data_IF_297749491545
#
_entry.id   IF_297749491545
#
_cell.length_a   1.000
_cell.length_b   1.000
_cell.length_c   1.000
_cell.angle_alpha   90.00
_cell.angle_beta   90.00
_cell.angle_gamma   90.00
#
_symmetry.space_group_name_H-M   'P 1'
#
loop_
_entity.id
_entity.type
_entity.pdbx_description
1 polymer ?
#
# COMPACT_ATOMS: atom_id res chain seq x y z
N UNK A 1 28.49 -19.58 0.41
CA UNK A 1 27.13 -19.10 0.03
C UNK A 1 26.64 -17.89 0.90
N UNK A 2 26.41 -16.56 0.90
CA UNK A 2 26.15 -15.59 1.37
C UNK A 2 24.43 -15.65 1.58
N UNK A 3 23.95 -16.15 2.54
CA UNK A 3 22.49 -15.79 2.53
C UNK A 3 21.90 -14.14 2.89
N UNK A 4 21.93 -13.26 2.29
CA UNK A 4 21.64 -12.15 1.85
C UNK A 4 19.75 -12.18 2.03
N UNK A 5 19.23 -12.35 3.03
CA UNK A 5 18.39 -12.17 3.35
C UNK A 5 17.57 -10.56 3.64
N UNK A 6 17.58 -10.08 2.24
CA UNK A 6 17.59 -8.62 2.13
C UNK A 6 16.23 -8.69 2.78
N UNK A 7 15.89 -7.51 3.49
CA UNK A 7 13.91 -7.29 4.38
C UNK A 7 13.40 -7.17 3.32
N UNK A 8 13.49 -6.67 2.02
CA UNK A 8 12.45 -7.14 1.10
C UNK A 8 11.99 -8.85 0.55
N UNK A 9 13.28 -9.55 0.39
CA UNK A 9 13.05 -10.77 0.48
C UNK A 9 11.67 -11.79 1.54
N UNK A 10 12.02 -11.19 3.10
CA UNK A 10 11.06 -11.38 4.04
C UNK A 10 9.96 -11.11 4.08
N UNK A 11 9.62 -9.56 3.06
CA UNK A 11 8.24 -9.26 2.76
C UNK A 11 7.57 -9.88 1.80
N UNK A 12 8.14 -10.11 0.94
CA UNK A 12 7.52 -10.72 -0.41
C UNK A 12 6.99 -12.65 0.38
N UNK A 13 8.13 -12.67 0.89
CA UNK A 13 7.82 -14.12 1.54
C UNK A 13 6.64 -14.33 2.48
N UNK A 14 6.65 -13.17 3.16
CA UNK A 14 5.09 -13.01 4.23
C UNK A 14 3.71 -12.92 3.44
N UNK A 15 4.28 -12.01 2.53
CA UNK A 15 2.47 -11.62 1.17
C UNK A 15 1.96 -13.04 0.28
N UNK A 16 3.54 -13.70 0.56
CA UNK A 16 3.14 -14.78 -0.34
C UNK A 16 2.64 -16.26 0.17
N UNK A 17 2.41 -15.86 1.76
CA UNK A 17 2.54 -16.84 2.59
C UNK A 17 0.69 -16.44 3.59
N UNK A 18 0.57 -15.71 3.58
CA UNK A 18 -0.59 -14.73 3.59
C UNK A 18 -1.62 -14.95 2.65
N UNK A 19 -1.13 -15.02 1.15
CA UNK A 19 -2.21 -15.45 -0.20
C UNK A 19 -2.65 -16.65 -0.22
N UNK A 20 -1.75 -17.70 0.25
CA UNK A 20 -1.64 -19.00 0.36
C UNK A 20 -3.06 -19.45 1.18
N UNK A 21 -4.07 -19.68 -0.39
CA UNK A 21 -5.68 -20.19 0.48
C UNK A 21 -6.63 -19.24 0.59
N UNK A 22 -6.00 -17.65 0.33
CA UNK A 22 -6.99 -16.50 0.39
C UNK A 22 -7.62 -16.85 -0.56
N UNK A 23 -8.80 -16.22 -0.48
CA UNK A 23 -9.93 -16.01 -1.82
C UNK A 23 -9.66 -14.41 -2.51
N UNK A 24 -9.11 -14.72 -3.39
CA UNK A 24 -8.38 -13.17 -4.45
C UNK A 24 -8.98 -12.41 -4.70
N UNK A 25 -10.51 -12.54 -4.57
CA UNK A 25 -11.78 -12.05 -5.04
C UNK A 25 -12.26 -10.85 -3.63
N UNK A 26 -11.79 -11.36 -2.52
CA UNK A 26 -11.84 -10.94 -1.12
C UNK A 26 -10.31 -9.94 -1.08
N UNK A 27 -9.68 -9.93 -1.94
CA UNK A 27 -8.29 -9.21 -1.23
C UNK A 27 -8.16 -7.58 -2.05
N UNK A 28 -7.83 -6.91 -1.10
CA UNK A 28 -7.25 -5.35 -1.30
C UNK A 28 -5.89 -4.63 -1.05
N UNK A 29 -5.71 -4.59 -2.18
CA UNK A 29 -4.09 -3.71 -2.20
C UNK A 29 -4.13 -2.31 -2.20
N UNK A 30 -3.31 -1.71 -1.49
CA UNK A 30 -3.21 -0.37 -0.86
C UNK A 30 -1.83 0.05 -1.16
N UNK A 31 -1.18 0.39 -2.80
CA UNK A 31 -0.03 0.74 -2.27
C UNK A 31 0.17 2.58 -2.06
N UNK A 32 1.43 2.84 -1.47
CA UNK A 32 1.24 3.88 -0.58
C UNK A 32 2.71 4.78 -1.78
N UNK A 33 2.82 5.51 -2.85
CA UNK A 33 4.13 5.86 -3.02
C UNK A 33 4.17 7.29 -2.19
N UNK A 34 5.21 7.23 -1.21
CA UNK A 34 6.13 8.08 -0.28
C UNK A 34 6.41 9.15 -1.11
N UNK A 35 5.86 10.07 -0.29
CA UNK A 35 6.85 11.82 -0.74
C UNK A 35 7.14 12.47 1.00
N UNK A 36 7.51 13.74 0.37
CA UNK A 36 7.70 14.68 1.73
C UNK A 36 6.58 14.85 2.67
N UNK A 37 5.71 15.34 1.86
CA UNK A 37 4.68 15.65 2.67
C UNK A 37 3.12 14.90 1.94
N UNK A 38 2.74 15.02 0.88
CA UNK A 38 2.13 14.51 0.27
C UNK A 38 2.00 13.43 -0.04
N UNK A 39 1.25 12.26 0.52
CA UNK A 39 1.43 10.54 0.22
C UNK A 39 0.80 10.80 -0.64
N UNK A 40 0.73 9.42 -2.21
CA UNK A 40 -0.29 9.02 -3.04
C UNK A 40 -0.90 7.93 -2.78
N UNK A 41 -2.03 7.38 -2.67
CA UNK A 41 -2.74 5.84 -2.81
C UNK A 41 -3.57 6.00 -3.60
N UNK A 42 -4.03 4.35 -4.12
CA UNK A 42 -5.27 3.96 -4.59
C UNK A 42 -5.93 2.77 -4.04
N UNK A 43 -6.59 2.40 -4.18
CA UNK A 43 -7.02 1.06 -3.83
C UNK A 43 -7.22 0.03 -5.15
N UNK A 44 -7.00 -1.12 -5.11
CA UNK A 44 -7.20 -2.29 -5.87
C UNK A 44 -7.42 -3.19 -5.38
N UNK A 45 -8.48 -4.07 -6.04
CA UNK A 45 -8.27 -5.38 -6.13
C UNK A 45 -7.02 -6.04 -6.10
N UNK A 46 -6.93 -7.86 -5.59
CA UNK A 46 -6.15 -8.68 -6.14
C UNK A 46 -5.65 -8.58 -7.60
N UNK A 47 -6.73 -8.06 -8.38
CA UNK A 47 -6.59 -8.25 -10.00
C UNK A 47 -6.25 -7.02 -10.27
N UNK A 48 -6.15 -5.93 -9.88
CA UNK A 48 -5.53 -4.53 -10.32
C UNK A 48 -6.53 -3.48 -10.61
N UNK A 49 -7.74 -4.45 -10.80
CA UNK A 49 -8.34 -3.46 -11.01
C UNK A 49 -8.97 -2.07 -9.75
N UNK A 50 -9.18 -0.79 -10.29
CA UNK A 50 -9.44 0.41 -9.71
C UNK A 50 -10.83 0.40 -8.50
N UNK A 51 -10.71 -0.21 -7.40
CA UNK A 51 -12.03 0.58 -6.47
C UNK A 51 -12.14 1.56 -5.98
N UNK A 52 -10.58 2.57 -5.78
CA UNK A 52 -10.75 4.16 -5.60
C UNK A 52 -9.61 4.51 -6.47
N UNK A 53 -10.25 5.02 -6.83
CA UNK A 53 -9.31 6.06 -7.75
C UNK A 53 -8.08 6.59 -6.97
N UNK A 54 -6.88 7.04 -7.85
CA UNK A 54 -5.46 8.08 -7.08
C UNK A 54 -5.95 9.39 -6.25
N UNK A 55 -5.56 9.30 -4.56
CA UNK A 55 -5.40 9.82 -3.88
C UNK A 55 -4.82 10.33 -3.23
N UNK A 56 -4.85 11.45 -2.18
CA UNK A 56 -3.70 12.50 -1.90
C UNK A 56 -4.13 11.98 -0.19
N UNK A 57 -3.14 11.96 0.79
CA UNK A 57 -2.95 12.31 2.07
C UNK A 57 -1.38 12.71 2.90
N UNK A 58 -2.36 13.68 4.38
CA UNK A 58 -0.76 13.78 4.73
C UNK A 58 -0.42 12.77 5.83
N UNK A 59 0.64 12.66 6.61
CA UNK A 59 1.40 11.99 7.95
C UNK A 59 0.94 12.77 8.84
N UNK A 60 -0.52 12.87 9.03
CA UNK A 60 -0.88 13.82 10.12
C UNK A 60 -2.20 12.69 10.55
N UNK A 61 -3.22 13.18 11.95
CA UNK A 61 -4.28 12.75 12.28
C UNK A 61 -5.03 12.75 11.56
N UNK A 62 -5.41 13.75 10.56
CA UNK A 62 -6.80 13.41 9.90
C UNK A 62 -6.46 13.21 8.27
N UNK A 63 -4.95 13.39 7.62
CA UNK A 63 -4.83 12.78 6.68
C UNK A 63 -4.72 10.65 7.13
N UNK A 64 -4.29 10.33 8.25
CA UNK A 64 -4.19 9.69 8.63
C UNK A 64 -5.81 8.65 8.51
N UNK A 65 -6.95 9.41 9.17
CA UNK A 65 -8.03 9.16 9.39
C UNK A 65 -8.55 8.85 7.64
N UNK A 66 -8.01 10.07 7.18
CA UNK A 66 -9.00 9.93 5.83
C UNK A 66 -8.79 8.69 4.82
N UNK A 67 -7.01 8.13 5.28
CA UNK A 67 -6.57 7.04 4.63
C UNK A 67 -7.27 6.14 4.81
N UNK A 68 -7.55 5.79 6.62
CA UNK A 68 -8.14 4.88 6.90
C UNK A 68 -9.68 4.63 7.04
N UNK A 69 -10.40 5.98 6.38
CA UNK A 69 -11.78 5.60 6.08
C UNK A 69 -12.14 5.14 4.84
N UNK A 70 -11.35 5.54 3.70
CA UNK A 70 -10.87 4.96 2.56
C UNK A 70 -10.86 3.56 2.24
N UNK A 71 -9.95 2.87 3.10
CA UNK A 71 -10.07 1.38 3.20
C UNK A 71 -11.34 0.85 3.74
N UNK A 72 -11.76 1.38 4.50
CA UNK A 72 -12.94 0.55 5.15
C UNK A 72 -14.08 0.85 4.42
N UNK A 73 -14.13 1.80 3.78
CA UNK A 73 -15.62 1.81 2.79
C UNK A 73 -14.78 0.84 1.80
N UNK A 74 -13.76 0.94 1.11
CA UNK A 74 -13.92 -0.13 -0.08
C UNK A 74 -13.59 -1.69 0.88
N UNK A 75 -13.14 -1.81 1.74
CA UNK A 75 -13.67 -3.42 2.45
C UNK A 75 -14.81 -3.36 2.35
N UNK A 76 -15.52 -2.69 2.77
CA UNK A 76 -17.19 -3.12 2.97
C UNK A 76 -17.97 -2.90 1.61
N UNK A 77 -17.55 -1.99 0.69
CA UNK A 77 -18.20 -2.22 -0.67
C UNK A 77 -17.56 -3.43 -1.22
N UNK A 78 -16.38 -4.01 -1.24
CA UNK A 78 -16.00 -5.76 -2.03
C UNK A 78 -16.34 -6.80 -0.87
N UNK A 79 -16.47 -6.22 0.13
CA UNK A 79 -16.89 -7.68 1.01
C UNK A 79 -14.83 -8.29 1.26
N UNK A 80 -14.57 -7.40 1.29
CA UNK A 80 -13.13 -7.58 1.76
C UNK A 80 -12.36 -8.32 2.72
N UNK A 81 -11.64 -9.81 2.98
CA UNK A 81 -11.21 -10.34 3.69
C UNK A 81 -9.64 -10.39 4.62
N UNK A 82 -8.89 -9.30 3.31
CA UNK A 82 -7.72 -9.06 3.81
C UNK A 82 -7.45 -7.89 3.16
N UNK A 83 -6.94 -6.52 3.42
CA UNK A 83 -6.05 -5.38 2.99
C UNK A 83 -4.66 -6.58 3.17
N UNK A 84 -3.46 -5.67 2.25
CA UNK A 84 -2.44 -5.26 1.91
C UNK A 84 -2.32 -4.03 1.66
N UNK A 85 -1.22 -3.33 2.43
CA UNK A 85 -0.78 -1.97 2.39
C UNK A 85 0.58 -2.31 2.21
N UNK A 86 1.15 -1.62 1.04
CA UNK A 86 2.23 -1.76 0.41
C UNK A 86 2.89 -0.38 0.66
N UNK A 87 4.20 -0.17 1.33
CA UNK A 87 4.68 1.00 0.96
C UNK A 87 5.83 1.04 0.38
N UNK A 88 6.01 2.25 -0.43
CA UNK A 88 7.19 2.20 -1.63
C UNK A 88 7.82 3.48 -0.98
N UNK A 89 9.03 3.27 -0.01
CA UNK A 89 9.99 4.83 -0.13
C UNK A 89 10.78 5.05 -1.22
N UNK A 90 10.58 5.93 -1.40
CA UNK A 90 11.48 6.70 -2.01
C UNK A 90 13.11 6.64 -1.53
N UNK A 91 13.99 6.12 -2.14
CA UNK A 91 15.44 6.02 -2.18
C UNK A 91 16.11 7.46 -2.32
N UNK A 92 16.77 7.78 -1.45
CA UNK A 92 17.63 9.06 -1.14
C UNK A 92 17.29 10.32 -2.67
N UNK A 93 16.50 10.34 -3.26
CA UNK A 93 16.61 11.66 -4.10
C UNK A 93 15.63 12.81 -3.19
N UNK A 94 16.58 13.28 -2.96
CA UNK A 94 17.01 14.69 -2.58
C UNK A 94 17.70 15.47 -2.83
N UNK A 95 17.16 15.69 -4.97
CA UNK A 95 17.80 16.99 -5.08
C UNK A 95 17.25 18.21 -5.21
N UNK A 96 17.51 19.43 -4.34
CA UNK A 96 17.28 20.99 -4.18
C UNK A 96 18.08 21.19 -5.17
N UNK A 97 17.48 21.34 -6.33
CA UNK A 97 18.42 22.60 -7.35
C UNK A 97 18.11 24.26 -6.70
N UNK A 98 19.07 24.74 -6.04
CA UNK A 98 19.55 25.70 -5.10
C UNK A 98 19.28 26.89 -6.23
N UNK A 99 18.39 27.66 -6.42
CA UNK A 99 18.48 29.12 -7.06
C UNK A 99 19.07 30.26 -5.78
#
# INVERSE_FOLDING_TARGET
MRLLNSKQGLRRSQFAKELKGADLEKVLLVPIDVSKVLQKSMILNYFGEVIQTSFSFMVNHTGMKYLIQKIEDAKHSCRAEKVFVGIEATGHHLSFKKN
#
